data_IF_282180252824
#
_entry.id   IF_282180252824
#
_cell.length_a   1.000
_cell.length_b   1.000
_cell.length_c   1.000
_cell.angle_alpha   90.00
_cell.angle_beta   90.00
_cell.angle_gamma   90.00
#
_symmetry.space_group_name_H-M   'P 1'
#
loop_
_entity.id
_entity.type
_entity.pdbx_description
1 polymer ?
#
# COMPACT_ATOMS: atom_id res chain seq x y z
N UNK A 1 1.86 -13.04 -7.67
CA UNK A 1 3.19 -12.02 -6.63
C UNK A 1 2.19 -10.61 -5.58
N UNK A 2 2.52 -11.13 -4.70
CA UNK A 2 1.93 -9.94 -3.52
C UNK A 2 2.73 -9.06 -3.32
N UNK A 3 2.52 -7.74 -3.58
CA UNK A 3 2.89 -6.22 -3.42
C UNK A 3 2.55 -5.30 -2.41
N UNK A 4 3.38 -5.29 -1.27
CA UNK A 4 3.49 -4.79 0.08
C UNK A 4 3.43 -3.04 -0.44
N UNK A 5 2.24 -2.31 -0.08
CA UNK A 5 2.44 -1.20 0.15
C UNK A 5 2.61 -0.61 1.74
N UNK A 6 3.58 -0.12 1.99
CA UNK A 6 3.74 -0.03 3.43
C UNK A 6 3.30 1.57 4.15
N UNK A 7 2.72 1.72 5.15
CA UNK A 7 2.72 3.07 5.73
C UNK A 7 4.14 3.42 6.50
N UNK A 8 4.51 5.12 6.11
CA UNK A 8 5.69 5.67 6.22
C UNK A 8 5.79 5.91 7.89
N UNK A 9 6.70 5.63 8.05
CA UNK A 9 6.87 6.18 9.75
C UNK A 9 8.53 7.13 10.02
N UNK A 10 8.85 7.66 9.27
CA UNK A 10 9.67 8.90 9.02
C UNK A 10 9.50 9.99 9.45
N UNK A 11 9.84 10.74 10.22
CA UNK A 11 9.31 12.26 10.85
C UNK A 11 9.12 13.10 9.57
N UNK A 12 8.05 13.17 9.43
CA UNK A 12 7.39 14.70 8.35
C UNK A 12 7.24 14.20 7.26
N UNK A 13 7.12 12.84 6.92
CA UNK A 13 7.40 11.96 5.80
C UNK A 13 5.38 11.75 5.77
N UNK A 14 4.73 12.61 4.71
CA UNK A 14 3.61 12.30 4.17
C UNK A 14 2.73 11.87 3.11
N UNK A 15 3.93 11.42 2.44
CA UNK A 15 3.77 10.56 0.89
C UNK A 15 3.46 8.66 1.54
N UNK A 16 2.60 8.43 0.01
CA UNK A 16 2.93 6.99 0.24
C UNK A 16 3.28 6.71 -1.25
N UNK A 17 3.71 5.64 -1.25
CA UNK A 17 4.44 5.36 -1.90
C UNK A 17 3.81 4.10 -3.70
N UNK A 18 2.05 4.33 -3.12
CA UNK A 18 1.03 4.20 -4.66
C UNK A 18 0.04 4.33 -3.97
N UNK A 19 -1.02 5.32 -5.56
CA UNK A 19 -2.29 5.60 -5.07
C UNK A 19 -3.19 4.45 -5.44
N UNK A 20 -4.57 4.66 -5.75
CA UNK A 20 -5.50 3.96 -6.27
C UNK A 20 -5.49 3.50 -7.28
N UNK A 21 -5.42 5.01 -8.11
CA UNK A 21 -5.06 4.11 -9.76
C UNK A 21 -4.02 3.53 -10.02
N UNK A 22 -2.82 3.35 -9.33
CA UNK A 22 -1.07 2.41 -9.43
C UNK A 22 -1.42 1.31 -9.09
N UNK A 23 -2.44 0.82 -7.82
CA UNK A 23 -2.73 -0.43 -7.36
C UNK A 23 -3.81 -0.93 -7.87
N UNK A 24 -4.48 -0.41 -8.93
CA UNK A 24 -5.63 -0.52 -10.00
C UNK A 24 -4.83 -1.33 -10.81
N UNK A 25 -3.68 -0.65 -11.49
CA UNK A 25 -2.99 -1.07 -12.78
C UNK A 25 -2.02 -2.78 -12.18
N UNK A 26 -1.85 -2.53 -11.04
CA UNK A 26 -0.94 -3.56 -10.56
C UNK A 26 -2.03 -5.03 -10.01
N UNK A 27 -3.14 -4.67 -9.93
CA UNK A 27 -4.00 -5.81 -9.76
C UNK A 27 -4.21 -6.41 -11.46
N UNK A 28 -4.44 -4.89 -11.94
CA UNK A 28 -4.81 -5.64 -13.35
C UNK A 28 -3.59 -6.36 -14.76
N UNK A 29 -2.26 -6.22 -13.98
CA UNK A 29 -0.73 -7.20 -14.10
C UNK A 29 -1.27 -7.87 -13.92
N UNK A 30 -1.88 -8.78 -13.01
CA UNK A 30 -1.85 -10.44 -12.44
C UNK A 30 -1.75 -10.25 -10.64
N UNK A 31 -0.72 -8.82 -10.00
CA UNK A 31 -0.78 -8.94 -8.74
C UNK A 31 -1.46 -8.37 -7.50
N UNK A 32 -1.48 -9.37 -6.63
CA UNK A 32 -1.90 -8.65 -5.29
C UNK A 32 -1.58 -7.80 -4.41
N UNK A 33 -2.46 -6.90 -4.64
CA UNK A 33 -1.90 -5.61 -3.53
C UNK A 33 -2.52 -5.84 -2.07
N UNK A 34 -1.50 -5.44 -1.30
CA UNK A 34 -1.93 -5.51 0.45
C UNK A 34 -1.73 -4.19 0.45
N UNK A 35 -2.36 -3.01 1.44
CA UNK A 35 -2.02 -2.15 1.95
C UNK A 35 -2.34 -1.64 3.29
N UNK A 36 -1.04 -1.61 4.15
CA UNK A 36 -0.87 -1.01 5.56
C UNK A 36 -2.00 -0.27 6.28
N UNK A 37 -2.43 -0.35 6.92
CA UNK A 37 -3.94 0.19 6.99
C UNK A 37 -3.16 1.98 7.58
N UNK A 38 -4.58 2.80 6.97
CA UNK A 38 -3.62 4.31 7.54
C UNK A 38 -2.44 4.76 6.66
N UNK A 39 -1.81 4.06 5.39
CA UNK A 39 -0.47 4.32 4.57
C UNK A 39 -1.16 5.57 3.67
N UNK A 40 -2.23 5.59 3.79
CA UNK A 40 -2.62 6.93 2.93
C UNK A 40 -3.19 8.23 2.93
N UNK A 41 -3.24 8.29 4.75
CA UNK A 41 -4.35 9.02 5.47
C UNK A 41 -4.03 10.68 5.49
N UNK A 42 -2.20 10.44 5.11
CA UNK A 42 -1.39 11.73 5.32
C UNK A 42 -1.43 12.48 3.81
N UNK A 43 -1.86 11.52 2.94
CA UNK A 43 -1.67 11.44 1.17
C UNK A 43 -3.28 12.07 0.74
N UNK A 44 -4.45 11.90 1.69
CA UNK A 44 -5.80 12.23 1.56
C UNK A 44 -5.90 10.96 0.61
N UNK A 45 -5.69 9.85 0.80
CA UNK A 45 -6.42 8.64 0.75
C UNK A 45 -6.48 7.38 1.59
N UNK A 46 -7.48 7.40 1.65
CA UNK A 46 -8.54 6.42 3.04
C UNK A 46 -7.96 5.30 2.66
N UNK A 47 -8.17 4.46 3.49
CA UNK A 47 -7.67 2.68 3.04
C UNK A 47 -9.43 2.29 2.15
N UNK A 48 -10.27 2.86 2.43
CA UNK A 48 -11.62 2.46 1.67
C UNK A 48 -11.20 2.85 0.44
N UNK A 49 -10.84 3.76 -0.47
CA UNK A 49 -10.26 4.07 -1.96
C UNK A 49 -9.83 2.80 -2.38
N UNK A 50 -8.60 2.43 -1.34
CA UNK A 50 -7.32 1.12 -1.94
C UNK A 50 -7.95 -0.14 -1.82
N UNK A 51 -9.18 -0.41 -0.94
CA UNK A 51 -10.28 -1.47 -0.98
C UNK A 51 -11.15 -1.70 -2.65
N UNK A 52 -11.53 -0.37 -2.73
CA UNK A 52 -12.42 0.33 -3.82
C UNK A 52 -11.72 -0.32 -5.17
N UNK A 53 -10.33 -0.29 -4.90
CA UNK A 53 -9.79 -1.11 -6.41
C UNK A 53 -9.52 -2.59 -6.48
N UNK A 54 -9.47 -3.22 -4.86
CA UNK A 54 -9.66 -4.54 -4.84
C UNK A 54 -8.18 -4.66 -4.20
N UNK A 55 -7.60 -3.66 -3.14
CA UNK A 55 -6.39 -3.91 -2.43
C UNK A 55 -6.76 -4.47 -1.49
N UNK A 56 -6.21 -5.55 -0.75
CA UNK A 56 -6.28 -5.69 0.78
C UNK A 56 -5.98 -4.91 1.89
N UNK A 57 -6.34 -3.91 2.91
CA UNK A 57 -6.15 -3.38 3.66
C UNK A 57 -5.60 -4.09 5.03
N UNK A 58 -5.03 -3.85 5.91
CA UNK A 58 -4.47 -4.44 7.31
C UNK A 58 -3.40 -3.70 7.85
N UNK A 59 -3.07 -4.80 9.03
CA UNK A 59 -1.52 -4.71 9.72
C UNK A 59 -0.56 -4.82 9.17
N UNK A 60 0.12 -4.09 9.60
CA UNK A 60 1.73 -4.04 8.60
C UNK A 60 2.15 -5.50 8.54
N UNK A 61 2.18 -6.43 9.67
CA UNK A 61 2.43 -8.05 9.50
C UNK A 61 1.98 -8.60 8.47
N UNK A 62 0.14 -8.75 8.62
CA UNK A 62 -0.34 -8.95 7.66
C UNK A 62 -0.16 -8.51 5.96
N UNK A 63 0.18 -7.52 5.79
CA UNK A 63 0.67 -6.58 4.70
C UNK A 63 2.22 -7.47 4.18
N UNK A 64 2.73 -7.78 4.88
CA UNK A 64 4.36 -7.96 5.08
C UNK A 64 3.89 -9.70 4.57
N UNK A 65 3.02 -10.35 5.20
CA UNK A 65 3.10 -11.73 5.03
C UNK A 65 3.26 -12.44 3.60
N UNK A 66 3.98 -13.06 3.29
CA UNK A 66 4.31 -13.63 1.75
C UNK A 66 4.43 -12.79 0.79
N UNK A 67 4.66 -11.22 1.34
CA UNK A 67 4.62 -10.34 -0.15
C UNK A 67 6.42 -10.36 -1.04
N UNK A 68 6.02 -10.48 -2.15
CA UNK A 68 7.51 -10.79 -3.12
C UNK A 68 7.99 -9.33 -3.46
N UNK A 69 7.18 -8.13 -3.03
CA UNK A 69 8.10 -6.76 -3.51
C UNK A 69 7.10 -5.73 -2.07
N UNK A 70 8.02 -5.00 -1.50
CA UNK A 70 7.57 -4.02 -0.52
C UNK A 70 8.07 -2.42 -1.31
N UNK A 71 7.13 -1.90 -1.69
CA UNK A 71 7.37 -0.69 -1.69
C UNK A 71 6.97 0.27 -0.69
N UNK A 72 8.08 1.64 -0.18
CA UNK A 72 8.26 2.42 0.25
C UNK A 72 8.18 3.49 0.06
N UNK A 73 8.66 5.22 0.45
CA UNK A 73 8.99 6.33 -0.17
C UNK A 73 10.49 6.18 0.15
N UNK A 74 10.43 6.27 1.87
CA UNK A 74 11.61 6.01 2.43
C UNK A 74 12.61 4.92 1.99
N UNK A 75 13.93 5.32 2.23
CA UNK A 75 14.70 3.58 2.01
C UNK A 75 14.85 3.04 3.73
N UNK A 76 14.73 1.75 3.47
CA UNK A 76 14.87 1.03 4.87
C UNK A 76 15.50 1.49 5.75
#
# INVERSE_FOLDING_TARGET
MKIAVLKETAAGERRVSATPETVKKFIALGAEVAVETGAGDTASLDDSAFAAVGATTGARADVLAGADIVLGVAGP
#
